data_IF_273378871778
#
_entry.id   IF_273378871778
#
_cell.length_a   1.000
_cell.length_b   1.000
_cell.length_c   1.000
_cell.angle_alpha   90.00
_cell.angle_beta   90.00
_cell.angle_gamma   90.00
#
_symmetry.space_group_name_H-M   'P 1'
#
loop_
_entity.id
_entity.type
_entity.pdbx_description
1 polymer ?
#
# COMPACT_ATOMS: atom_id res chain seq x y z
N UNK A 1 1.93 -20.35 0.03
CA UNK A 1 0.76 -20.34 -0.14
C UNK A 1 0.16 -18.81 -0.01
N UNK A 2 -0.87 -18.78 -0.86
CA UNK A 2 -1.56 -17.17 -1.04
C UNK A 2 -2.44 -16.80 -0.01
N UNK A 3 -2.87 -15.10 0.34
CA UNK A 3 -3.35 -15.05 1.82
C UNK A 3 -4.37 -14.23 1.08
N UNK A 4 -5.74 -14.78 1.32
CA UNK A 4 -7.11 -14.66 1.02
C UNK A 4 -7.04 -13.39 1.20
N UNK A 5 -7.56 -12.26 0.16
CA UNK A 5 -8.12 -10.97 0.67
C UNK A 5 -9.55 -11.11 1.40
N UNK A 6 -9.50 -10.56 2.67
CA UNK A 6 -10.96 -10.24 3.20
C UNK A 6 -11.72 -8.87 3.10
N UNK A 7 -13.19 -8.80 3.85
CA UNK A 7 -13.48 -7.84 3.87
C UNK A 7 -12.99 -6.33 4.48
N UNK A 8 -12.17 -7.06 5.35
CA UNK A 8 -11.25 -6.15 6.40
C UNK A 8 -9.84 -5.87 5.55
N UNK A 9 -9.49 -6.09 4.45
CA UNK A 9 -8.61 -5.94 3.81
C UNK A 9 -9.09 -4.75 2.89
N UNK A 10 -10.14 -4.96 2.66
CA UNK A 10 -10.55 -4.28 1.39
C UNK A 10 -11.01 -3.11 1.78
N UNK A 11 -11.69 -2.92 2.81
CA UNK A 11 -11.75 -1.29 3.99
C UNK A 11 -10.55 -1.02 4.13
N UNK A 12 -9.79 -1.60 4.71
CA UNK A 12 -8.00 -0.89 5.22
C UNK A 12 -7.93 -0.27 4.03
N UNK A 13 -7.82 -1.03 2.59
CA UNK A 13 -7.08 -0.65 1.56
C UNK A 13 -7.70 0.58 1.30
N UNK A 14 -8.68 0.95 1.47
CA UNK A 14 -9.81 1.85 0.51
C UNK A 14 -9.28 3.14 1.54
N UNK A 15 -9.58 3.03 2.99
CA UNK A 15 -8.90 3.97 3.81
C UNK A 15 -7.39 4.35 3.57
N UNK A 16 -6.83 3.46 3.43
CA UNK A 16 -5.26 3.69 3.21
C UNK A 16 -5.22 4.87 1.88
N UNK A 17 -6.32 4.43 0.68
CA UNK A 17 -5.97 5.31 -0.46
C UNK A 17 -6.69 6.81 -0.18
N UNK A 18 -7.86 6.35 0.59
CA UNK A 18 -8.51 7.96 0.68
C UNK A 18 -7.78 8.68 1.51
N UNK A 19 -6.68 8.36 2.66
CA UNK A 19 -6.22 9.26 3.37
C UNK A 19 -5.19 9.94 2.53
N UNK A 20 -4.69 9.85 1.65
CA UNK A 20 -3.82 10.10 0.72
C UNK A 20 -4.33 10.65 -0.47
N UNK A 21 -5.44 11.22 -0.12
CA UNK A 21 -6.14 12.10 -1.43
C UNK A 21 -6.33 11.09 -2.94
N UNK A 22 -6.26 9.56 -2.64
CA UNK A 22 -5.93 8.44 -3.69
C UNK A 22 -4.46 9.11 -4.94
N UNK A 23 -3.69 9.38 -4.33
CA UNK A 23 -2.57 9.92 -4.45
C UNK A 23 -1.70 8.92 -4.74
N UNK A 24 -0.64 8.55 -5.43
CA UNK A 24 0.33 7.59 -5.38
C UNK A 24 1.39 8.40 -4.73
N UNK A 25 2.26 7.82 -3.05
CA UNK A 25 3.05 8.53 -2.31
C UNK A 25 4.32 7.77 -2.92
N UNK A 26 4.91 7.25 -4.01
CA UNK A 26 6.06 7.01 -5.03
C UNK A 26 6.16 8.14 -6.02
N UNK A 27 5.21 8.36 -6.50
CA UNK A 27 5.58 9.03 -7.61
C UNK A 27 4.56 10.31 -7.98
N UNK A 28 3.27 10.74 -7.01
CA UNK A 28 2.48 11.72 -6.55
C UNK A 28 1.35 11.80 -7.75
N UNK A 29 1.34 10.67 -8.55
CA UNK A 29 0.28 10.87 -9.58
C UNK A 29 -0.89 10.66 -9.03
N UNK A 30 -2.28 11.09 -9.06
CA UNK A 30 -3.32 11.68 -8.48
C UNK A 30 -4.53 10.37 -9.43
N UNK A 31 -4.77 9.27 -8.86
CA UNK A 31 -6.53 8.49 -9.63
C UNK A 31 -7.64 9.23 -8.72
N UNK A 32 -8.44 8.55 -10.07
CA UNK A 32 -10.04 8.34 -9.64
C UNK A 32 -10.19 7.88 -8.16
N UNK A 33 -10.98 8.01 -7.43
CA UNK A 33 -11.58 7.17 -6.34
C UNK A 33 -12.05 5.85 -6.49
N UNK A 34 -12.21 5.25 -7.87
CA UNK A 34 -12.49 3.77 -8.21
C UNK A 34 -11.59 2.95 -8.44
N UNK A 35 -10.20 3.58 -8.58
CA UNK A 35 -9.40 3.41 -9.78
C UNK A 35 -8.42 2.40 -9.35
N UNK A 36 -8.52 1.09 -10.31
CA UNK A 36 -7.69 -0.13 -9.86
C UNK A 36 -6.37 -0.05 -10.23
N UNK A 37 -5.53 1.00 -10.68
CA UNK A 37 -4.43 1.40 -10.92
C UNK A 37 -3.57 1.60 -9.40
N UNK A 38 -4.46 2.53 -8.06
CA UNK A 38 -3.99 2.74 -7.18
C UNK A 38 -3.85 1.70 -6.02
N UNK A 39 -3.05 1.02 -5.47
CA UNK A 39 -2.89 -0.06 -4.87
C UNK A 39 -2.53 0.39 -3.17
N UNK A 40 -2.54 -0.64 -2.70
CA UNK A 40 -2.22 -0.22 -1.38
C UNK A 40 -1.08 -1.16 -1.01
N UNK A 41 -0.16 -0.45 -0.55
CA UNK A 41 1.07 -1.31 -0.22
C UNK A 41 1.65 -1.23 1.01
N UNK A 42 1.82 -3.12 1.46
CA UNK A 42 2.11 -2.93 2.92
C UNK A 42 3.94 -3.57 2.93
N UNK A 43 4.57 -2.32 4.05
CA UNK A 43 6.31 -2.88 4.10
C UNK A 43 6.12 -3.72 4.75
N UNK A 44 5.46 -4.34 5.65
CA UNK A 44 5.33 -5.41 6.23
C UNK A 44 4.18 -6.40 5.63
N UNK A 45 4.25 -7.81 4.77
CA UNK A 45 3.13 -7.89 3.98
C UNK A 45 2.22 -8.45 4.83
N UNK A 46 0.82 -8.93 4.27
CA UNK A 46 -0.36 -9.07 5.26
C UNK A 46 -0.07 -10.20 5.89
N UNK A 47 1.02 -11.07 6.03
CA UNK A 47 1.38 -12.54 6.68
C UNK A 47 1.66 -11.87 8.13
N UNK A 48 2.25 -10.77 8.03
CA UNK A 48 2.45 -10.04 10.10
C UNK A 48 1.69 -9.54 10.48
N UNK A 49 0.78 -10.29 11.14
CA UNK A 49 -0.87 -10.19 11.51
C UNK A 49 -0.68 -8.80 12.45
N UNK A 50 0.60 -8.68 13.24
CA UNK A 50 0.70 -7.60 14.02
C UNK A 50 0.43 -6.31 13.17
N UNK A 51 0.86 -6.08 12.24
CA UNK A 51 0.62 -4.55 11.15
C UNK A 51 0.09 -4.81 10.55
N UNK A 52 -0.83 -6.01 10.49
CA UNK A 52 -1.44 -5.85 8.71
C UNK A 52 -2.87 -4.62 8.45
N UNK A 53 -3.14 -4.37 9.25
CA UNK A 53 -3.86 -3.23 9.39
C UNK A 53 -3.45 -2.25 10.32
N UNK A 54 -2.39 -2.35 10.48
CA UNK A 54 -1.26 -0.94 11.07
C UNK A 54 -1.00 0.70 9.99
N UNK A 55 -1.76 1.37 9.88
CA UNK A 55 -1.62 2.51 8.89
C UNK A 55 -0.04 3.10 8.87
N UNK A 56 0.42 2.90 9.64
CA UNK A 56 2.12 3.18 9.34
C UNK A 56 2.72 2.55 9.16
N UNK A 57 1.74 0.87 8.17
CA UNK A 57 3.09 -0.34 7.54
C UNK A 57 2.17 -0.27 6.26
N UNK A 58 1.31 0.82 5.81
CA UNK A 58 0.38 1.14 4.77
C UNK A 58 0.53 2.08 3.70
N UNK A 59 0.85 2.15 2.40
CA UNK A 59 0.89 2.86 1.71
C UNK A 59 0.51 3.16 0.55
N UNK A 60 -0.23 3.93 -0.64
CA UNK A 60 -0.74 4.40 -1.52
C UNK A 60 0.07 4.35 -2.61
N UNK A 61 0.45 3.31 -3.56
CA UNK A 61 1.31 3.01 -4.54
C UNK A 61 0.23 2.80 -5.91
N UNK A 62 1.02 3.46 -7.32
CA UNK A 62 0.66 3.13 -8.27
C UNK A 62 1.20 1.89 -8.57
N UNK A 63 0.52 1.03 -9.61
CA UNK A 63 1.07 -0.27 -10.12
C UNK A 63 2.35 -0.75 -10.30
N UNK A 64 3.05 0.33 -10.74
CA UNK A 64 4.41 0.40 -10.89
C UNK A 64 5.51 0.79 -9.50
N UNK A 65 5.09 1.47 -9.13
CA UNK A 65 5.36 1.69 -7.52
C UNK A 65 5.20 0.75 -6.61
N UNK A 66 4.29 0.13 -6.65
CA UNK A 66 3.58 -1.24 -5.65
C UNK A 66 5.00 -2.33 -5.76
N UNK A 67 5.28 -2.13 -7.40
CA UNK A 67 5.83 -3.64 -7.56
C UNK A 67 7.53 -3.25 -7.41
N UNK A 68 7.90 -1.64 -7.78
CA UNK A 68 8.90 -1.25 -7.12
C UNK A 68 9.34 -1.38 -5.59
N UNK A 69 8.57 -1.01 -5.10
CA UNK A 69 8.69 -0.86 -3.79
C UNK A 69 8.39 -2.19 -2.87
N UNK A 70 7.53 -3.39 -3.76
CA UNK A 70 7.49 -4.72 -2.73
C UNK A 70 8.70 -5.48 -3.21
N UNK A 71 9.56 -5.04 -4.72
CA UNK A 71 11.15 -5.79 -5.02
C UNK A 71 12.02 -5.42 -4.47
N UNK A 72 12.16 -4.67 -3.31
CA UNK A 72 13.25 -3.84 -3.03
C UNK A 72 13.31 -3.46 -1.66
N UNK A 73 12.98 -3.68 -0.57
CA UNK A 73 12.78 -3.64 0.75
C UNK A 73 13.64 -2.58 1.09
N UNK A 74 15.02 -2.55 0.91
CA UNK A 74 15.50 -1.18 1.71
C UNK A 74 15.39 -0.14 0.62
N UNK A 75 15.02 -0.30 -0.59
CA UNK A 75 14.21 1.53 -1.30
C UNK A 75 12.92 1.72 -0.57
N UNK A 76 12.39 0.62 -0.31
CA UNK A 76 11.22 0.94 0.82
C UNK A 76 11.59 1.83 1.96
N UNK A 77 12.23 1.01 2.25
CA UNK A 77 12.72 1.14 3.86
C UNK A 77 13.52 2.73 4.24
N UNK A 78 14.40 2.86 3.51
CA UNK A 78 15.07 4.48 3.04
C UNK A 78 14.33 5.62 2.30
N UNK A 79 13.21 5.22 1.94
CA UNK A 79 12.11 6.16 1.48
C UNK A 79 11.25 6.57 2.16
N UNK A 80 10.67 5.94 2.97
CA UNK A 80 9.81 6.04 3.94
C UNK A 80 9.91 6.10 5.85
N UNK A 81 11.02 5.43 6.08
CA UNK A 81 11.30 5.46 7.53
C UNK A 81 12.47 5.92 8.03
N UNK A 82 13.85 5.46 7.22
CA UNK A 82 14.79 6.12 7.27
C UNK A 82 15.35 7.73 7.50
#
# INVERSE_FOLDING_TARGET
MRLKRTAADHWFSRCVRMRNDFTCQGCGKKYEENSMALHCSHYFGRAKKGVRYDGMNAFAHCYGCHQKFGSNPDYFYRHYIE
#
